data_IF_436673471716
#
_entry.id   IF_436673471716
#
_cell.length_a   1.000
_cell.length_b   1.000
_cell.length_c   1.000
_cell.angle_alpha   90.00
_cell.angle_beta   90.00
_cell.angle_gamma   90.00
#
_symmetry.space_group_name_H-M   'P 1'
#
loop_
_entity.id
_entity.type
_entity.pdbx_description
1 polymer ?
#
# COMPACT_ATOMS: atom_id res chain seq x y z
N UNK A 1 -9.42 -14.33 -21.98
CA UNK A 1 -9.24 -13.82 -23.26
C UNK A 1 -8.08 -13.97 -23.49
N UNK A 2 -7.38 -13.51 -25.05
CA UNK A 2 -6.16 -13.65 -25.41
C UNK A 2 -5.41 -12.33 -25.63
N UNK A 3 -4.75 -11.90 -25.02
CA UNK A 3 -4.01 -10.40 -25.64
C UNK A 3 -2.68 -10.12 -26.56
N UNK A 4 -2.38 -9.38 -26.84
CA UNK A 4 -0.68 -9.18 -27.08
C UNK A 4 -0.01 -7.64 -26.59
N UNK A 5 0.90 -7.93 -26.17
CA UNK A 5 2.19 -7.02 -25.44
C UNK A 5 2.34 -6.25 -26.68
N UNK A 6 1.85 -4.54 -26.45
CA UNK A 6 1.87 -3.52 -27.67
C UNK A 6 3.33 -2.73 -26.67
N UNK A 7 4.09 -1.88 -27.60
CA UNK A 7 5.13 -1.44 -27.29
C UNK A 7 5.00 0.14 -26.67
N UNK A 8 5.24 0.48 -25.50
CA UNK A 8 5.16 2.26 -25.25
C UNK A 8 6.05 2.60 -24.69
N UNK A 9 6.79 3.52 -25.77
CA UNK A 9 8.32 3.92 -25.67
C UNK A 9 9.16 2.57 -25.32
N UNK A 10 10.38 2.43 -24.34
CA UNK A 10 10.59 1.61 -23.66
C UNK A 10 10.04 0.68 -22.85
N UNK A 11 9.03 0.72 -22.73
CA UNK A 11 8.30 -0.42 -21.84
C UNK A 11 7.50 -1.17 -23.04
N UNK A 12 6.54 -2.35 -22.36
CA UNK A 12 5.59 -3.05 -23.17
C UNK A 12 4.49 -2.65 -21.83
N UNK A 13 3.16 -3.03 -23.01
CA UNK A 13 1.52 -2.97 -21.99
C UNK A 13 0.90 -3.77 -22.44
N UNK A 14 -0.28 -4.05 -21.86
CA UNK A 14 -1.30 -4.92 -22.29
C UNK A 14 -2.48 -4.01 -22.69
N UNK A 15 -3.51 -4.25 -23.42
CA UNK A 15 -4.81 -3.68 -23.64
C UNK A 15 -5.66 -4.18 -22.63
N UNK A 16 -6.22 -3.99 -21.49
CA UNK A 16 -7.35 -4.24 -20.92
C UNK A 16 -8.50 -3.52 -21.34
N UNK A 17 -9.43 -4.14 -21.12
CA UNK A 17 -10.89 -3.80 -21.48
C UNK A 17 -11.53 -3.05 -20.42
N UNK A 18 -11.93 -1.83 -20.91
CA UNK A 18 -12.69 -1.49 -19.41
C UNK A 18 -13.67 -1.90 -18.78
N UNK A 19 -14.67 -2.84 -18.78
CA UNK A 19 -15.06 -3.89 -18.26
C UNK A 19 -14.68 -4.64 -17.09
N UNK A 20 -13.22 -5.51 -17.75
CA UNK A 20 -12.17 -5.92 -16.71
C UNK A 20 -11.47 -5.13 -15.69
N UNK A 21 -11.44 -3.52 -15.96
CA UNK A 21 -10.75 -2.44 -15.09
C UNK A 21 -11.92 -2.42 -14.45
N UNK A 22 -13.49 -2.33 -14.30
CA UNK A 22 -14.86 -1.65 -13.79
C UNK A 22 -14.72 -2.88 -12.86
N UNK A 23 -15.14 -4.31 -13.13
CA UNK A 23 -15.11 -5.62 -12.55
C UNK A 23 -13.97 -5.95 -11.37
N UNK A 24 -12.59 -5.48 -11.86
CA UNK A 24 -11.62 -5.69 -10.42
C UNK A 24 -11.52 -4.35 -9.97
N UNK A 25 -12.25 -3.44 -9.93
CA UNK A 25 -12.44 -2.51 -9.32
C UNK A 25 -11.11 -1.10 -9.25
N UNK A 26 -10.03 -1.56 -10.43
CA UNK A 26 -9.04 -0.62 -10.80
C UNK A 26 -9.42 0.87 -11.51
N UNK A 27 -8.71 1.65 -11.00
CA UNK A 27 -8.93 3.08 -11.15
C UNK A 27 -7.14 3.57 -11.75
N UNK A 28 -6.86 4.66 -11.68
CA UNK A 28 -5.81 5.11 -12.37
C UNK A 28 -4.46 4.47 -11.72
N UNK A 29 -4.32 4.62 -10.39
CA UNK A 29 -3.54 3.91 -9.63
C UNK A 29 -4.28 2.44 -9.56
N UNK A 30 -2.43 1.67 -9.70
CA UNK A 30 -2.96 0.38 -9.73
C UNK A 30 -1.15 -0.19 -8.85
N UNK A 31 -0.92 -1.08 -8.42
CA UNK A 31 -0.04 -2.21 -7.50
C UNK A 31 0.51 -3.03 -8.91
N UNK A 32 1.80 -3.32 -9.16
CA UNK A 32 2.30 -4.28 -10.30
C UNK A 32 3.16 -5.19 -9.61
N UNK A 33 2.89 -6.33 -9.40
CA UNK A 33 3.90 -7.24 -8.85
C UNK A 33 4.07 -8.30 -10.27
N UNK A 34 5.64 -8.62 -10.18
CA UNK A 34 5.96 -9.98 -10.60
C UNK A 34 6.29 -10.93 -10.00
N UNK A 35 5.71 -12.47 -10.57
CA UNK A 35 5.81 -13.92 -10.16
C UNK A 35 5.92 -14.45 -11.16
N UNK A 36 6.71 -15.99 -10.92
CA UNK A 36 6.86 -17.04 -12.00
C UNK A 36 6.14 -16.97 -13.22
N UNK A 37 5.95 -16.33 -14.27
CA UNK A 37 5.40 -16.21 -15.46
C UNK A 37 3.80 -15.77 -15.35
N UNK A 38 3.72 -15.13 -14.22
CA UNK A 38 2.80 -14.16 -13.70
C UNK A 38 2.92 -12.57 -13.80
N UNK A 39 2.04 -11.78 -14.33
CA UNK A 39 1.92 -10.10 -13.68
C UNK A 39 0.37 -10.06 -12.56
N UNK A 40 0.51 -9.68 -11.61
CA UNK A 40 -0.16 -9.34 -10.59
C UNK A 40 -0.69 -8.07 -10.56
N UNK A 41 -1.78 -7.34 -11.19
CA UNK A 41 -2.21 -5.83 -11.01
C UNK A 41 -3.43 -6.28 -10.07
N UNK A 42 -3.24 -5.05 -8.87
CA UNK A 42 -4.23 -4.98 -7.91
C UNK A 42 -4.64 -3.48 -7.71
N UNK A 43 -5.74 -2.88 -7.07
CA UNK A 43 -5.79 -1.72 -6.88
C UNK A 43 -5.02 -1.59 -5.61
N UNK A 44 -4.90 0.02 -5.60
CA UNK A 44 -3.73 0.88 -4.69
C UNK A 44 -4.47 0.63 -3.52
N UNK A 45 -4.16 0.17 -2.28
CA UNK A 45 -4.70 0.09 -0.78
C UNK A 45 -4.66 1.73 -0.28
N UNK A 46 -5.12 1.87 0.21
CA UNK A 46 -5.03 3.52 0.23
C UNK A 46 -4.12 3.49 1.53
N UNK A 47 -3.13 4.61 1.94
CA UNK A 47 -2.13 4.08 2.61
C UNK A 47 -2.68 4.28 4.49
N UNK A 48 -2.69 3.26 5.22
CA UNK A 48 -3.42 3.39 6.54
C UNK A 48 -4.24 2.92 6.41
N UNK A 49 -5.04 2.11 5.31
CA UNK A 49 -5.87 0.88 5.15
C UNK A 49 -5.96 -0.13 6.23
N UNK A 50 -6.82 -0.23 7.33
CA UNK A 50 -7.22 -1.16 8.20
C UNK A 50 -6.52 -0.88 9.48
N UNK A 51 -5.31 0.30 9.66
CA UNK A 51 -4.65 0.91 10.86
C UNK A 51 -5.21 1.49 11.87
N UNK A 52 -6.47 1.97 11.67
CA UNK A 52 -7.53 2.42 12.75
C UNK A 52 -7.48 0.72 13.76
N UNK A 53 -8.24 0.22 12.67
CA UNK A 53 -8.42 -1.51 13.31
C UNK A 53 -7.82 -2.22 14.11
N UNK A 54 -6.28 -2.04 13.52
CA UNK A 54 -5.35 -2.52 13.95
C UNK A 54 -4.57 -2.03 15.24
N UNK A 55 -5.06 -0.54 15.19
CA UNK A 55 -4.58 0.01 16.81
C UNK A 55 -5.50 -0.30 17.74
N UNK A 56 -6.58 -0.29 17.40
CA UNK A 56 -7.83 -0.91 18.17
C UNK A 56 -8.01 -2.27 18.78
N UNK A 57 -6.85 -3.42 17.96
CA UNK A 57 -7.20 -4.54 17.93
C UNK A 57 -5.50 -4.87 19.16
N UNK A 58 -4.43 -3.66 18.98
CA UNK A 58 -3.58 -3.40 20.28
C UNK A 58 -4.19 -3.11 21.48
N UNK A 59 -4.58 -1.98 21.11
CA UNK A 59 -5.42 -1.50 22.73
C UNK A 59 -6.17 -2.92 23.17
N UNK A 60 -7.06 -3.49 22.33
CA UNK A 60 -7.99 -4.88 23.07
C UNK A 60 -7.10 -5.76 23.67
N UNK A 61 -5.40 -5.89 23.03
CA UNK A 61 -4.55 -6.76 23.58
C UNK A 61 -3.65 -6.10 24.70
N UNK A 62 -3.91 -5.27 25.44
CA UNK A 62 -2.72 -4.21 26.22
C UNK A 62 -1.55 -3.90 25.43
N UNK A 63 -1.61 -4.41 24.05
CA UNK A 63 0.04 -4.72 22.90
C UNK A 63 0.34 -3.09 22.94
N UNK A 64 -0.17 -1.81 23.19
CA UNK A 64 -0.41 -0.29 22.85
C UNK A 64 0.76 0.67 24.41
N UNK A 65 1.25 -0.99 24.53
CA UNK A 65 2.36 0.18 25.96
C UNK A 65 3.41 0.47 25.37
N UNK A 66 4.46 1.27 25.74
CA UNK A 66 5.99 1.76 26.08
C UNK A 66 6.66 0.19 26.58
N UNK A 67 7.53 0.02 25.13
CA UNK A 67 8.45 -1.02 25.85
C UNK A 67 9.32 -0.52 26.48
N UNK A 68 9.55 -0.33 27.62
CA UNK A 68 10.44 0.58 28.65
C UNK A 68 10.11 1.87 28.87
N UNK A 69 10.74 2.58 30.16
CA UNK A 69 10.70 3.64 30.67
C UNK A 69 10.93 4.93 29.31
N UNK A 70 10.28 5.95 29.44
CA UNK A 70 10.09 6.96 28.39
C UNK A 70 11.62 7.56 28.79
N UNK A 71 12.60 7.14 27.85
CA UNK A 71 14.11 8.01 27.63
C UNK A 71 13.91 9.55 26.97
N UNK A 72 14.31 10.73 27.76
CA UNK A 72 14.31 12.23 27.46
C UNK A 72 15.47 11.66 26.01
N UNK A 73 14.67 12.53 24.70
CA UNK A 73 15.19 12.97 23.38
C UNK A 73 16.19 13.77 23.07
N UNK A 74 16.76 14.40 22.63
CA UNK A 74 17.76 15.73 22.68
C UNK A 74 16.69 16.59 21.61
N UNK A 75 15.54 16.10 21.09
CA UNK A 75 14.25 16.28 21.07
C UNK A 75 13.32 17.31 21.81
N UNK A 76 13.08 16.39 23.13
CA UNK A 76 12.52 17.50 23.64
C UNK A 76 12.96 18.11 24.72
N UNK A 77 14.25 18.06 24.48
CA UNK A 77 15.56 19.20 25.34
C UNK A 77 15.45 20.74 24.58
N UNK A 78 16.08 19.97 23.25
CA UNK A 78 16.20 21.34 22.18
C UNK A 78 15.93 21.50 21.42
N UNK A 79 14.73 20.50 20.62
CA UNK A 79 14.44 20.85 19.37
C UNK A 79 13.06 21.39 19.60
N UNK A 80 11.76 21.09 20.28
CA UNK A 80 10.78 21.70 20.59
C UNK A 80 10.32 22.47 20.24
N UNK A 81 10.02 23.47 18.94
CA UNK A 81 9.47 24.69 19.16
C UNK A 81 7.93 24.75 19.00
N UNK A 82 7.20 25.83 19.55
CA UNK A 82 5.68 26.05 19.46
C UNK A 82 5.25 26.64 18.30
#
# INVERSE_FOLDING_TARGET
MRGRLVQIGNSRGVRLPKLLLEEAGLTDEVEIRARKGVIVIERVGRPRTGWAEAARQLRKRNDDRLVGAPVRTRFDDKEWRW
#
